data_IF_043219771127
#
_entry.id   IF_043219771127
#
_cell.length_a   1.000
_cell.length_b   1.000
_cell.length_c   1.000
_cell.angle_alpha   90.00
_cell.angle_beta   90.00
_cell.angle_gamma   90.00
#
_symmetry.space_group_name_H-M   'P 1'
#
loop_
_entity.id
_entity.type
_entity.pdbx_description
1 polymer ?
#
# COMPACT_ATOMS: atom_id res chain seq x y z
N UNK A 1 -14.45 -1.12 -6.59
CA UNK A 1 -13.07 -2.45 -6.32
C UNK A 1 -12.60 -1.06 -7.76
N UNK A 2 -11.48 -0.98 -7.30
CA UNK A 2 -10.60 -0.54 -8.29
C UNK A 2 -10.23 -1.03 -8.82
N UNK A 3 -10.17 -0.91 -10.13
CA UNK A 3 -8.89 -1.23 -11.20
C UNK A 3 -7.94 -0.42 -11.53
N UNK A 4 -6.88 0.02 -11.42
CA UNK A 4 -5.69 0.41 -11.78
C UNK A 4 -5.01 0.28 -13.26
N UNK A 5 -5.21 -0.69 -14.28
CA UNK A 5 -4.58 -1.00 -15.15
C UNK A 5 -5.83 -1.68 -16.44
N UNK A 6 -6.17 -1.26 -17.46
CA UNK A 6 -6.73 -1.68 -18.57
C UNK A 6 -5.86 -3.18 -18.80
N UNK A 7 -6.45 -3.86 -20.46
CA UNK A 7 -5.35 -4.99 -20.62
C UNK A 7 -4.53 -4.20 -21.50
N UNK A 8 -4.73 -3.09 -22.03
CA UNK A 8 -4.00 -2.50 -23.57
C UNK A 8 -2.93 -1.64 -22.30
N UNK A 9 -2.62 -1.33 -21.13
CA UNK A 9 -1.69 -0.79 -19.75
C UNK A 9 -1.25 -2.23 -20.23
N UNK A 10 -1.65 -3.47 -19.57
CA UNK A 10 -0.52 -4.70 -19.38
C UNK A 10 0.11 -5.18 -20.77
N UNK A 11 -0.79 -4.75 -21.90
CA UNK A 11 0.85 -5.05 -23.50
C UNK A 11 1.35 -4.14 -23.06
N UNK A 12 0.85 -2.90 -23.35
CA UNK A 12 2.07 -1.41 -23.80
C UNK A 12 3.09 -1.32 -22.16
N UNK A 13 2.66 -1.68 -21.27
CA UNK A 13 3.72 -1.66 -20.48
C UNK A 13 3.87 -3.07 -19.43
N UNK A 14 3.32 -3.80 -19.57
CA UNK A 14 3.94 -5.45 -19.16
C UNK A 14 4.95 -6.17 -19.78
N UNK A 15 5.90 -6.68 -18.83
CA UNK A 15 7.08 -7.72 -19.69
C UNK A 15 6.65 -9.00 -19.92
N UNK A 16 5.16 -9.28 -20.26
CA UNK A 16 5.06 -10.22 -21.40
C UNK A 16 4.42 -9.84 -22.37
N UNK A 17 4.66 -10.64 -23.74
CA UNK A 17 4.68 -10.59 -25.20
C UNK A 17 2.95 -9.97 -25.21
N UNK A 18 2.57 -9.54 -26.09
CA UNK A 18 1.33 -9.02 -26.09
C UNK A 18 0.36 -10.28 -26.60
N UNK A 19 1.15 -11.40 -28.31
CA UNK A 19 1.09 -12.76 -28.11
C UNK A 19 0.75 -13.54 -27.14
N UNK A 20 0.91 -13.71 -26.09
CA UNK A 20 0.66 -14.20 -24.99
C UNK A 20 -0.10 -14.01 -24.56
N UNK A 21 -0.53 -13.03 -24.10
CA UNK A 21 -1.58 -12.12 -23.26
C UNK A 21 -2.83 -12.55 -23.97
N UNK A 22 -3.04 -12.33 -25.66
CA UNK A 22 -3.97 -12.86 -26.29
C UNK A 22 -4.29 -14.36 -26.02
N UNK A 23 -3.61 -15.33 -26.48
CA UNK A 23 -3.89 -16.76 -26.44
C UNK A 23 -4.16 -16.88 -24.73
N UNK A 24 -4.02 -16.39 -23.51
CA UNK A 24 -4.22 -16.45 -22.46
C UNK A 24 -5.59 -16.09 -22.08
N UNK A 25 -5.85 -14.84 -22.94
CA UNK A 25 -7.17 -13.94 -23.27
C UNK A 25 -8.69 -15.00 -23.85
N UNK A 26 -7.58 -15.84 -25.24
CA UNK A 26 -8.70 -17.01 -26.36
C UNK A 26 -8.65 -17.82 -25.12
N UNK A 27 -8.13 -18.37 -24.16
CA UNK A 27 -8.00 -19.62 -23.52
C UNK A 27 -8.59 -19.60 -22.55
N UNK A 28 -8.63 -18.41 -21.47
CA UNK A 28 -9.44 -17.99 -20.57
C UNK A 28 -10.14 -16.72 -20.29
N UNK A 29 -10.92 -16.37 -21.19
CA UNK A 29 -11.62 -15.07 -21.75
C UNK A 29 -12.07 -14.09 -19.98
N UNK A 30 -11.47 -13.34 -20.14
CA UNK A 30 -10.98 -12.43 -18.56
C UNK A 30 -10.31 -12.16 -17.80
N UNK A 31 -9.23 -13.26 -17.85
CA UNK A 31 -8.13 -13.20 -16.72
C UNK A 31 -7.58 -12.37 -16.72
N UNK A 32 -7.30 -11.34 -17.42
CA UNK A 32 -6.00 -10.20 -17.33
C UNK A 32 -6.61 -9.15 -16.42
N UNK A 33 -8.30 -8.89 -17.15
CA UNK A 33 -8.66 -7.83 -16.15
C UNK A 33 -9.29 -8.33 -14.50
N UNK A 34 -9.62 -9.92 -14.94
CA UNK A 34 -9.67 -10.77 -12.94
C UNK A 34 -8.46 -10.56 -12.36
N UNK A 35 -7.21 -10.48 -12.73
CA UNK A 35 -5.81 -9.88 -12.36
C UNK A 35 -5.85 -8.94 -11.95
N UNK A 36 -5.91 -7.95 -12.87
CA UNK A 36 -5.79 -6.66 -12.70
C UNK A 36 -6.58 -6.13 -11.17
N UNK A 37 -7.67 -6.12 -11.08
CA UNK A 37 -9.00 -5.96 -10.76
C UNK A 37 -8.05 -6.42 -8.88
N UNK A 38 -7.22 -7.82 -8.94
CA UNK A 38 -6.81 -8.51 -7.44
C UNK A 38 -5.83 -7.99 -6.92
N UNK A 39 -4.69 -7.15 -8.24
CA UNK A 39 -3.42 -7.02 -8.06
C UNK A 39 -3.77 -5.26 -7.12
N UNK A 40 -4.68 -4.43 -8.07
CA UNK A 40 -4.94 -3.24 -7.77
C UNK A 40 -5.87 -3.31 -6.47
N UNK A 41 -6.31 -3.65 -6.09
CA UNK A 41 -7.06 -4.54 -4.52
C UNK A 41 -5.85 -5.00 -3.38
N UNK A 42 -5.08 -5.24 -3.91
CA UNK A 42 -3.62 -5.91 -3.16
C UNK A 42 -2.41 -4.44 -2.89
N UNK A 43 -2.60 -3.58 -3.75
CA UNK A 43 -1.93 -2.26 -3.97
C UNK A 43 -2.55 -1.30 -3.08
N UNK A 44 -4.19 -0.83 -3.39
CA UNK A 44 -5.05 -0.32 -2.20
C UNK A 44 -4.49 -1.10 -0.89
N UNK A 45 -4.92 -1.96 -0.62
CA UNK A 45 -4.68 -2.70 1.04
C UNK A 45 -3.73 -2.16 1.60
N UNK A 46 -2.30 -1.84 0.97
CA UNK A 46 -1.12 -1.35 1.70
C UNK A 46 -0.87 0.19 1.77
N UNK A 47 -1.50 0.88 0.59
CA UNK A 47 -1.43 1.88 0.16
C UNK A 47 -2.58 3.06 1.27
N UNK A 48 -3.55 2.23 1.29
CA UNK A 48 -4.76 3.38 2.05
C UNK A 48 -4.63 3.72 3.17
N UNK A 49 -3.17 2.82 3.90
CA UNK A 49 -2.77 3.57 5.26
C UNK A 49 -2.17 5.41 5.58
N UNK A 50 -2.00 5.66 4.16
CA UNK A 50 -1.14 6.93 4.17
C UNK A 50 -1.43 7.47 3.23
N UNK A 51 -2.04 7.05 2.06
CA UNK A 51 -2.75 7.62 0.60
C UNK A 51 -3.82 7.75 0.71
N UNK A 52 -4.46 8.48 -0.29
CA UNK A 52 -6.56 8.12 -0.47
C UNK A 52 -6.46 7.28 -1.49
N UNK A 53 -6.43 6.11 -0.63
CA UNK A 53 -6.68 4.84 -2.07
C UNK A 53 -8.22 4.62 -1.73
N UNK A 54 -8.98 4.07 -1.89
CA UNK A 54 -8.91 3.98 -3.85
C UNK A 54 -8.77 5.11 -4.44
N UNK A 55 -7.39 5.21 -5.43
CA UNK A 55 -6.99 6.46 -6.16
C UNK A 55 -8.41 6.79 -7.32
N UNK A 56 -8.23 7.84 -7.55
CA UNK A 56 -9.44 8.56 -8.76
C UNK A 56 -8.59 8.51 -9.94
N UNK A 57 -9.04 8.47 -10.80
CA UNK A 57 -8.30 8.71 -12.70
C UNK A 57 -8.07 10.63 -12.17
N UNK A 58 -7.20 10.99 -12.82
CA UNK A 58 -6.62 10.07 -13.86
C UNK A 58 -5.25 9.29 -12.48
N UNK A 59 -5.24 8.04 -12.88
CA UNK A 59 -4.26 6.96 -11.58
C UNK A 59 -2.57 7.53 -12.03
N UNK A 60 -2.01 7.68 -10.78
CA UNK A 60 -0.62 7.89 -11.26
C UNK A 60 0.22 6.83 -12.24
N UNK A 61 1.01 7.16 -13.53
CA UNK A 61 1.49 6.73 -14.42
C UNK A 61 2.69 5.66 -13.30
N UNK A 62 3.11 6.05 -12.20
CA UNK A 62 4.09 5.23 -11.24
C UNK A 62 3.09 3.85 -10.85
N UNK A 63 1.86 4.29 -10.06
CA UNK A 63 1.08 2.66 -9.55
C UNK A 63 1.02 2.02 -10.90
N UNK A 64 0.30 2.70 -12.25
CA UNK A 64 -0.33 1.98 -13.23
C UNK A 64 1.28 1.13 -14.42
N UNK A 65 2.09 1.02 -13.93
CA UNK A 65 3.54 0.64 -14.36
C UNK A 65 3.48 -0.22 -13.14
N UNK A 66 3.61 -0.67 -12.05
CA UNK A 66 4.14 -1.59 -10.90
C UNK A 66 2.75 -2.33 -11.01
N UNK A 67 1.92 -2.00 -10.96
CA UNK A 67 0.55 -3.04 -11.65
C UNK A 67 0.53 -3.88 -12.72
N UNK A 68 0.86 -3.10 -13.24
CA UNK A 68 1.10 -3.99 -14.93
C UNK A 68 1.95 -4.84 -14.46
N UNK A 69 3.35 -4.41 -14.20
CA UNK A 69 4.38 -5.87 -13.71
C UNK A 69 4.21 -6.64 -13.05
N UNK A 70 3.48 -6.55 -12.27
CA UNK A 70 2.75 -7.74 -11.30
C UNK A 70 1.56 -8.24 -11.61
N UNK A 71 0.78 -7.93 -12.86
CA UNK A 71 -0.02 -8.63 -13.18
C UNK A 71 0.56 -9.30 -13.98
N UNK A 72 1.58 -8.91 -15.56
CA UNK A 72 2.15 -9.39 -16.35
C UNK A 72 2.70 -11.02 -15.52
N UNK A 73 3.51 -10.83 -14.78
CA UNK A 73 4.07 -11.90 -13.86
C UNK A 73 3.18 -13.11 -13.18
N UNK A 74 1.88 -12.91 -13.25
CA UNK A 74 0.91 -13.20 -13.09
C UNK A 74 -0.10 -14.19 -13.82
N UNK A 75 -0.08 -13.24 -15.07
CA UNK A 75 0.09 -13.90 -16.44
C UNK A 75 1.37 -14.82 -16.63
N UNK A 76 2.26 -14.62 -16.32
CA UNK A 76 3.28 -15.79 -17.06
C UNK A 76 3.14 -16.92 -15.90
N UNK A 77 2.56 -17.00 -14.86
CA UNK A 77 2.49 -18.21 -13.83
C UNK A 77 1.49 -18.92 -14.30
N UNK A 78 0.75 -18.30 -15.45
CA UNK A 78 -0.59 -19.33 -15.87
C UNK A 78 -0.32 -19.73 -17.28
N UNK A 79 0.17 -18.69 -18.11
CA UNK A 79 1.11 -19.51 -19.18
C UNK A 79 1.77 -20.43 -19.20
N UNK A 80 2.74 -20.40 -17.85
CA UNK A 80 3.87 -22.14 -17.58
C UNK A 80 5.04 -21.07 -17.25
N UNK A 81 5.26 -20.92 -16.24
CA UNK A 81 7.11 -20.40 -15.76
C UNK A 81 8.22 -21.47 -16.25
N UNK A 82 9.14 -20.97 -16.83
CA UNK A 82 10.17 -21.74 -17.81
C UNK A 82 11.08 -20.98 -16.68
N UNK A 83 11.73 -21.91 -15.61
CA UNK A 83 12.85 -21.34 -14.90
C UNK A 83 14.45 -21.01 -15.29
N UNK A 84 14.21 -21.61 -16.49
CA UNK A 84 15.23 -21.55 -17.67
C UNK A 84 15.73 -20.74 -18.85
N UNK A 85 14.27 -19.72 -18.36
CA UNK A 85 13.78 -18.58 -19.90
C UNK A 85 14.59 -17.59 -18.90
N UNK A 86 15.30 -16.91 -19.88
CA UNK A 86 15.73 -15.35 -19.29
C UNK A 86 14.63 -14.70 -19.03
N UNK A 87 13.75 -14.79 -19.70
CA UNK A 87 12.51 -13.69 -20.08
C UNK A 87 12.05 -13.88 -19.06
N UNK A 88 11.24 -15.06 -18.31
CA UNK A 88 10.50 -15.57 -17.37
C UNK A 88 11.15 -15.18 -16.04
N UNK A 89 12.71 -14.85 -15.95
CA UNK A 89 13.64 -14.67 -14.59
C UNK A 89 13.70 -13.07 -14.87
N UNK A 90 13.56 -12.44 -16.02
CA UNK A 90 13.26 -10.52 -15.93
C UNK A 90 12.10 -10.41 -15.53
N UNK A 91 11.05 -11.20 -15.56
CA UNK A 91 9.22 -11.07 -15.74
C UNK A 91 9.18 -10.97 -14.21
N UNK A 92 9.82 -12.19 -13.37
CA UNK A 92 9.62 -12.14 -12.10
C UNK A 92 10.68 -11.31 -11.08
N UNK A 93 11.83 -10.67 -11.60
CA UNK A 93 13.14 -9.62 -11.24
C UNK A 93 11.97 -8.15 -11.09
N UNK A 94 11.28 -8.02 -12.36
CA UNK A 94 10.15 -7.03 -12.36
C UNK A 94 9.12 -6.80 -11.47
N UNK A 95 8.87 -7.93 -11.43
CA UNK A 95 7.71 -7.85 -10.17
C UNK A 95 8.57 -7.53 -8.68
N UNK A 96 9.36 -8.33 -8.44
CA UNK A 96 10.17 -8.11 -7.37
C UNK A 96 10.14 -6.50 -7.03
N UNK A 97 10.56 -5.87 -8.04
CA UNK A 97 10.71 -4.59 -7.66
C UNK A 97 9.98 -3.73 -7.88
N UNK A 98 8.55 -3.94 -8.53
CA UNK A 98 7.49 -3.27 -8.09
C UNK A 98 6.51 -3.59 -6.99
N UNK A 99 7.26 -4.59 -6.57
CA UNK A 99 6.50 -5.11 -4.77
C UNK A 99 7.75 -4.34 -3.67
N UNK A 100 8.92 -4.26 -4.15
CA UNK A 100 9.91 -3.59 -3.12
C UNK A 100 9.57 -1.83 -3.27
N UNK A 101 8.82 -1.57 -4.50
CA UNK A 101 8.70 -0.20 -4.80
C UNK A 101 6.84 0.52 -3.69
N UNK A 102 6.36 -1.03 -4.19
CA UNK A 102 4.88 -0.86 -3.26
C UNK A 102 5.77 -0.78 -1.77
N UNK A 103 6.43 -1.35 -1.29
CA UNK A 103 6.51 -1.36 0.19
C UNK A 103 7.30 -0.10 0.66
N UNK A 104 8.07 0.52 0.00
CA UNK A 104 8.89 1.91 -0.18
C UNK A 104 7.98 2.89 -0.05
N UNK A 105 6.78 2.84 -0.76
CA UNK A 105 5.48 3.29 -1.00
C UNK A 105 5.00 3.61 0.12
N UNK A 106 4.50 2.10 1.12
CA UNK A 106 3.73 2.40 1.89
C UNK A 106 4.33 2.60 3.24
N UNK A 107 5.79 2.39 3.18
CA UNK A 107 6.81 2.71 4.41
C UNK A 107 6.98 4.46 4.16
N UNK A 108 6.69 5.31 3.39
CA UNK A 108 7.08 5.97 3.10
C UNK A 108 6.84 7.56 4.05
N UNK A 109 7.32 7.26 5.20
CA UNK A 109 7.55 8.70 6.15
C UNK A 109 8.88 9.45 5.80
N UNK A 110 9.82 9.17 5.04
CA UNK A 110 11.18 9.91 4.80
C UNK A 110 11.34 9.67 3.08
N UNK A 111 10.57 9.19 2.68
CA UNK A 111 10.45 8.10 1.12
C UNK A 111 10.79 9.16 0.25
N UNK A 112 10.93 8.75 -0.87
CA UNK A 112 11.59 9.85 -2.21
C UNK A 112 9.98 9.70 -3.50
N UNK A 113 8.79 8.46 -2.86
CA UNK A 113 7.77 8.15 -3.45
C UNK A 113 6.83 9.11 -2.65
N UNK A 114 6.37 10.32 -3.67
CA UNK A 114 4.91 11.00 -3.66
C UNK A 114 3.69 10.83 -4.59
N UNK A 115 2.95 9.87 -3.56
CA UNK A 115 1.32 10.09 -4.37
C UNK A 115 0.25 10.47 -3.58
N UNK A 116 -0.71 10.97 -4.31
CA UNK A 116 -1.75 11.86 -3.71
C UNK A 116 -2.31 11.38 -2.51
N UNK A 117 -1.93 12.35 -1.23
CA UNK A 117 -2.20 12.04 0.06
C UNK A 117 -3.83 12.41 0.31
N UNK A 118 -4.21 11.78 1.63
CA UNK A 118 -5.57 11.95 1.93
C UNK A 118 -5.39 13.41 2.68
N UNK A 119 -6.21 14.67 2.27
CA UNK A 119 -6.55 16.12 2.51
C UNK A 119 -6.22 16.31 3.77
N UNK A 120 -6.83 15.02 4.69
CA UNK A 120 -6.63 15.19 6.17
C UNK A 120 -5.23 15.36 7.17
N UNK A 121 -4.53 15.75 6.74
CA UNK A 121 -3.19 15.78 7.11
C UNK A 121 -2.17 17.03 6.60
N UNK A 122 -2.30 18.27 7.75
CA UNK A 122 -1.80 19.16 7.79
C UNK A 122 -0.48 18.97 7.38
N UNK A 123 0.38 19.33 6.33
CA UNK A 123 1.95 19.36 6.04
C UNK A 123 2.70 19.19 7.49
N UNK A 124 3.43 18.32 8.10
CA UNK A 124 3.96 17.83 8.80
C UNK A 124 4.03 16.75 9.87
N UNK A 125 2.96 16.51 9.96
CA UNK A 125 2.78 15.13 11.07
C UNK A 125 2.86 13.70 10.37
N UNK A 126 3.53 13.05 10.98
CA UNK A 126 3.77 11.63 10.56
C UNK A 126 2.59 11.02 10.76
N UNK A 127 2.19 9.54 8.91
CA UNK A 127 1.34 9.00 9.20
C UNK A 127 1.34 8.05 10.50
N UNK A 128 1.28 8.25 11.29
CA UNK A 128 1.59 7.60 12.44
C UNK A 128 0.90 8.46 14.12
N UNK A 129 -0.71 8.32 14.20
CA UNK A 129 -1.01 8.60 15.28
C UNK A 129 -0.30 7.54 16.10
N UNK A 130 0.68 8.48 16.74
CA UNK A 130 1.12 7.83 17.89
C UNK A 130 0.12 8.25 18.98
N UNK A 131 -0.93 7.36 19.17
CA UNK A 131 -1.84 7.05 20.82
C UNK A 131 -0.66 7.43 21.81
N UNK A 132 -0.54 8.48 22.27
CA UNK A 132 0.31 9.02 23.52
C UNK A 132 0.04 7.92 24.10
N UNK A 133 1.08 7.18 25.31
CA UNK A 133 0.88 6.48 26.19
C UNK A 133 -0.34 7.08 26.88
N UNK A 134 -1.30 6.20 27.05
CA UNK A 134 -2.51 6.45 28.49
C UNK A 134 -1.87 6.37 29.46
N UNK A 135 -1.13 7.22 29.49
CA UNK A 135 -0.52 7.73 31.17
C UNK A 135 -1.95 8.08 31.74
N UNK A 136 -2.21 6.72 32.47
CA UNK A 136 -3.37 6.79 33.99
C UNK A 136 -2.38 6.99 35.33
N UNK A 137 -2.31 8.12 34.88
CA UNK A 137 -1.77 8.73 36.95
C UNK A 137 -2.79 8.38 37.95
N UNK A 138 -2.53 7.22 38.19
CA UNK A 138 -3.28 7.69 39.69
C UNK A 138 -3.11 8.67 40.42
N UNK A 139 -4.11 9.53 40.56
CA UNK A 139 -3.65 10.56 41.76
C UNK A 139 -3.09 9.84 43.04
N UNK A 140 -2.71 9.70 43.73
CA UNK A 140 -2.17 8.82 44.81
C UNK A 140 -3.25 9.03 46.44
N UNK A 141 -3.62 7.85 46.10
CA UNK A 141 -4.97 7.66 47.14
C UNK A 141 -4.25 8.31 48.57
N UNK A 142 -2.83 8.52 49.10
CA UNK A 142 -2.32 9.16 50.44
C UNK A 142 -2.36 10.97 50.02
N UNK A 143 -2.84 11.70 49.58
CA UNK A 143 -2.52 12.95 49.19
C UNK A 143 -3.50 13.48 49.90
N UNK A 144 -4.76 13.04 50.49
CA UNK A 144 -5.91 13.81 51.44
C UNK A 144 -5.08 14.03 52.74
N UNK A 145 -4.14 12.89 53.11
CA UNK A 145 -3.63 12.15 54.65
C UNK A 145 -2.49 13.83 55.07
N UNK A 146 -2.12 13.81 53.60
CA UNK A 146 -0.68 15.06 54.10
C UNK A 146 -1.37 16.53 53.67
N UNK A 147 -2.76 17.13 53.57
CA UNK A 147 -3.15 18.10 53.08
C UNK A 147 -3.86 18.03 54.98
N UNK A 148 -4.68 16.95 55.54
CA UNK A 148 -4.71 17.21 56.87
C UNK A 148 -3.53 17.39 58.16
N UNK A 149 -2.52 17.21 57.70
CA UNK A 149 -1.17 16.93 58.31
C UNK A 149 -0.63 18.78 58.47
N UNK A 150 -0.97 19.94 57.67
CA UNK A 150 -0.42 20.72 57.41
C UNK A 150 -1.49 21.95 57.90
N UNK A 151 -3.05 21.61 58.08
CA UNK A 151 -3.60 22.20 58.17
C UNK A 151 -4.48 22.47 59.93
N UNK A 152 -3.02 22.79 60.82
CA UNK A 152 -4.42 22.99 62.19
C UNK A 152 -4.34 24.39 62.50
N UNK A 153 -5.91 23.59 62.69
CA UNK A 153 -7.26 24.81 62.86
C UNK A 153 -6.78 25.63 64.12
N UNK A 154 -5.98 27.00 63.49
CA UNK A 154 -5.99 27.90 64.70
C UNK A 154 -7.56 28.60 65.14
N UNK A 155 -8.61 28.36 66.01
CA UNK A 155 -9.70 28.29 66.51
C UNK A 155 -9.77 30.07 67.42
N UNK A 156 -10.38 30.82 66.97
CA UNK A 156 -10.90 32.15 67.19
C UNK A 156 -11.49 31.88 68.86
#
# INVERSE_FOLDING_TARGET
>A
MSCYVTIEDVRDLGTLPEEDIDQLEAQYPGITLRLATKISGQFDARLIKRYAAPFQEPYPDSLVDNVARVVAYRLTLKRGFNPSSEQDQLIKEEKDEALAWLKEAADSEKGLIELPRRQETPGGSSAIDKGGPFGYSEANPYLWTDAQAREPRYGE
#
